data_IF_980078760455
#
_entry.id   IF_980078760455
#
_cell.length_a   1.000
_cell.length_b   1.000
_cell.length_c   1.000
_cell.angle_alpha   90.00
_cell.angle_beta   90.00
_cell.angle_gamma   90.00
#
_symmetry.space_group_name_H-M   'P 1'
#
loop_
_entity.id
_entity.type
_entity.pdbx_description
1 polymer ?
#
# COMPACT_ATOMS: atom_id res chain seq x y z
N UNK A 1 13.12 -26.39 -16.95
CA UNK A 1 12.83 -24.99 -15.84
C UNK A 1 12.08 -24.27 -16.41
N UNK A 2 10.70 -23.84 -16.44
CA UNK A 2 9.74 -22.97 -16.99
C UNK A 2 10.57 -21.68 -16.22
N UNK A 3 11.12 -20.66 -16.87
CA UNK A 3 11.89 -19.37 -16.26
C UNK A 3 10.61 -18.69 -15.73
N UNK A 4 9.43 -18.57 -14.93
CA UNK A 4 8.24 -17.73 -14.68
C UNK A 4 8.78 -16.30 -14.56
N UNK A 5 8.69 -15.90 -15.99
CA UNK A 5 8.89 -14.47 -16.05
C UNK A 5 7.44 -13.83 -15.49
N UNK A 6 7.42 -12.48 -14.65
CA UNK A 6 6.75 -11.61 -14.57
C UNK A 6 6.32 -10.66 -15.52
N UNK A 7 6.76 -11.16 -17.25
CA UNK A 7 6.45 -10.47 -18.34
C UNK A 7 4.80 -10.32 -18.16
N UNK A 8 3.87 -10.63 -18.01
CA UNK A 8 2.38 -10.24 -18.31
C UNK A 8 1.76 -9.67 -17.22
N UNK A 9 2.92 -8.88 -16.25
CA UNK A 9 2.11 -8.63 -15.10
C UNK A 9 2.05 -6.87 -15.81
N UNK A 10 0.40 -6.40 -15.39
CA UNK A 10 0.10 -5.16 -15.70
C UNK A 10 -0.15 -4.41 -14.63
N UNK A 11 -0.28 -4.65 -13.42
CA UNK A 11 -0.53 -4.13 -12.27
C UNK A 11 0.01 -4.52 -11.10
N UNK A 12 0.54 -3.83 -10.44
CA UNK A 12 1.30 -4.00 -9.07
C UNK A 12 0.11 -3.67 -7.91
N UNK A 13 -0.17 -4.81 -7.19
CA UNK A 13 -0.68 -4.20 -6.35
C UNK A 13 0.17 -4.52 -4.57
N UNK A 14 0.02 -3.15 -3.76
CA UNK A 14 0.94 -3.09 -2.86
C UNK A 14 0.76 -3.27 -1.12
N UNK A 15 0.85 -3.80 -0.31
CA UNK A 15 -0.02 -4.02 0.87
C UNK A 15 1.30 -3.93 1.81
N UNK A 16 1.14 -3.59 2.86
CA UNK A 16 1.72 -3.44 4.37
C UNK A 16 1.21 -4.53 4.97
N UNK A 17 1.67 -5.35 5.51
CA UNK A 17 1.42 -6.46 6.53
C UNK A 17 1.86 -6.08 7.98
N UNK A 18 1.22 -5.95 9.00
CA UNK A 18 1.79 -6.06 10.29
C UNK A 18 0.50 -7.01 11.14
N UNK A 19 0.90 -7.81 11.60
CA UNK A 19 0.46 -9.02 11.97
C UNK A 19 0.18 -9.48 13.54
N UNK A 20 -0.08 -9.04 14.96
CA UNK A 20 0.25 -9.18 16.36
C UNK A 20 -0.86 -10.67 16.59
N UNK A 21 -1.99 -10.97 16.21
CA UNK A 21 -3.10 -11.33 16.60
C UNK A 21 -3.04 -12.52 15.66
N UNK A 22 -2.71 -13.92 15.26
CA UNK A 22 -3.01 -14.99 14.13
C UNK A 22 -4.45 -15.40 14.34
N UNK A 23 -5.29 -15.23 15.47
CA UNK A 23 -6.73 -15.86 15.32
C UNK A 23 -7.77 -15.09 14.04
N UNK A 24 -7.22 -13.99 13.68
CA UNK A 24 -7.97 -12.67 13.50
C UNK A 24 -7.77 -13.56 11.58
N UNK A 25 -6.73 -14.00 11.09
CA UNK A 25 -6.75 -15.60 9.84
C UNK A 25 -6.88 -14.07 8.54
N UNK A 26 -6.27 -12.97 9.05
CA UNK A 26 -6.41 -11.91 7.85
C UNK A 26 -5.89 -12.13 6.30
N UNK A 27 -4.76 -12.74 6.75
CA UNK A 27 -4.00 -12.76 5.37
C UNK A 27 -4.96 -14.28 4.58
N UNK A 28 -5.38 -15.36 5.18
CA UNK A 28 -6.24 -16.47 4.57
C UNK A 28 -7.06 -15.53 4.23
N UNK A 29 -8.29 -14.77 4.55
CA UNK A 29 -8.91 -13.96 4.17
C UNK A 29 -8.87 -12.77 2.83
N UNK A 30 -7.97 -12.29 2.80
CA UNK A 30 -7.18 -11.66 1.95
C UNK A 30 -7.22 -12.47 0.73
N UNK A 31 -6.28 -13.92 0.90
CA UNK A 31 -5.82 -14.57 -0.44
C UNK A 31 -7.12 -15.13 -0.87
N UNK A 32 -7.73 -15.91 -0.15
CA UNK A 32 -8.95 -16.48 -0.27
C UNK A 32 -9.69 -15.44 -1.41
N UNK A 33 -10.10 -14.34 -0.45
CA UNK A 33 -11.10 -13.57 -1.94
C UNK A 33 -10.72 -13.23 -3.17
N UNK A 34 -9.08 -13.11 -3.33
CA UNK A 34 -8.74 -13.01 -4.76
C UNK A 34 -8.40 -13.87 -5.55
N UNK A 35 -8.38 -15.03 -4.69
CA UNK A 35 -8.28 -16.18 -6.08
C UNK A 35 -9.81 -17.05 -6.18
N UNK A 36 -10.79 -16.17 -5.61
CA UNK A 36 -12.04 -16.09 -6.61
C UNK A 36 -11.68 -15.96 -7.96
N UNK A 37 -11.70 -15.24 -8.09
CA UNK A 37 -11.43 -14.46 -8.93
C UNK A 37 -10.93 -14.99 -10.62
N UNK A 38 -11.08 -14.56 -11.79
CA UNK A 38 -10.72 -15.23 -12.89
C UNK A 38 -9.24 -15.25 -13.20
N UNK A 39 -9.12 -16.35 -13.87
CA UNK A 39 -7.34 -16.50 -13.95
C UNK A 39 -6.48 -15.87 -14.86
N UNK A 40 -7.19 -14.59 -15.84
CA UNK A 40 -6.57 -13.97 -16.79
C UNK A 40 -6.84 -12.23 -16.42
N UNK A 41 -7.50 -12.24 -15.36
CA UNK A 41 -7.09 -11.08 -14.41
C UNK A 41 -5.52 -11.31 -13.46
N UNK A 42 -5.68 -12.45 -12.37
CA UNK A 42 -4.93 -12.98 -11.40
C UNK A 42 -3.71 -12.43 -12.31
N UNK A 43 -3.15 -14.05 -13.31
CA UNK A 43 -1.89 -13.74 -13.98
C UNK A 43 -1.96 -11.77 -14.10
N UNK A 44 -2.81 -10.99 -14.50
CA UNK A 44 -1.78 -9.94 -15.18
C UNK A 44 -1.47 -8.96 -13.24
N UNK A 45 -1.90 -9.02 -12.17
CA UNK A 45 -1.46 -8.58 -11.30
C UNK A 45 -0.50 -9.23 -10.51
N UNK A 46 0.21 -8.36 -9.49
CA UNK A 46 1.36 -8.55 -8.94
C UNK A 46 1.33 -8.28 -7.88
N UNK A 47 0.77 -9.13 -6.49
CA UNK A 47 0.41 -8.61 -5.48
C UNK A 47 1.98 -8.39 -4.76
N UNK A 48 1.86 -7.23 -3.71
CA UNK A 48 3.72 -7.63 -3.18
C UNK A 48 2.80 -7.16 -1.81
N UNK A 49 3.61 -8.30 -0.76
CA UNK A 49 3.38 -8.18 0.39
C UNK A 49 4.33 -7.91 1.11
N UNK A 50 4.53 -6.84 2.22
CA UNK A 50 5.43 -6.48 2.87
C UNK A 50 5.32 -6.59 4.28
N UNK A 51 5.90 -7.76 5.04
CA UNK A 51 5.42 -7.81 6.42
C UNK A 51 6.54 -7.01 7.38
N UNK A 52 6.02 -5.71 7.93
CA UNK A 52 6.48 -5.23 8.52
C UNK A 52 6.42 -5.33 10.04
N UNK A 53 7.69 -6.16 9.99
CA UNK A 53 8.22 -7.26 11.74
C UNK A 53 7.05 -7.81 12.37
N UNK A 54 6.06 -8.59 11.59
CA UNK A 54 5.42 -9.09 12.67
C UNK A 54 5.57 -9.96 13.64
N UNK A 55 5.19 -10.06 14.66
CA UNK A 55 6.10 -11.27 15.50
C UNK A 55 5.19 -12.68 14.85
N UNK A 56 4.22 -12.98 14.03
CA UNK A 56 3.81 -14.37 13.35
C UNK A 56 4.58 -14.13 12.59
N UNK A 57 5.25 -15.18 11.73
CA UNK A 57 5.69 -15.81 10.41
C UNK A 57 4.82 -15.49 9.31
N UNK A 58 4.88 -14.60 8.33
CA UNK A 58 3.49 -14.74 7.75
C UNK A 58 3.72 -15.90 6.49
N UNK A 59 3.29 -16.49 6.34
CA UNK A 59 2.84 -18.29 5.19
C UNK A 59 1.55 -17.83 4.39
N UNK A 60 2.16 -17.77 3.09
CA UNK A 60 1.04 -17.65 2.12
C UNK A 60 1.13 -19.29 1.14
N UNK A 61 0.33 -19.89 1.05
CA UNK A 61 0.33 -20.66 0.37
C UNK A 61 -1.15 -20.24 -0.42
N UNK A 62 -0.61 -20.04 -1.98
CA UNK A 62 -1.66 -19.83 -3.10
C UNK A 62 -0.68 -20.58 -4.40
N UNK A 63 -1.83 -20.97 -5.15
CA UNK A 63 -1.12 -21.32 -6.80
C UNK A 63 -1.45 -20.79 -7.65
N UNK A 64 -2.37 -19.54 -7.57
CA UNK A 64 -2.97 -18.53 -8.14
C UNK A 64 -2.79 -17.32 -8.45
N UNK A 65 -1.76 -16.47 -7.72
CA UNK A 65 -1.44 -15.17 -7.15
C UNK A 65 -0.15 -14.96 -7.92
N UNK A 66 0.28 -14.04 -8.19
CA UNK A 66 1.66 -13.79 -8.56
C UNK A 66 1.81 -12.49 -7.49
N UNK A 67 2.72 -13.61 -6.81
CA UNK A 67 2.94 -13.24 -4.46
C UNK A 67 4.33 -12.63 -5.41
N UNK A 68 5.35 -11.27 -4.63
CA UNK A 68 6.14 -11.19 -3.71
C UNK A 68 6.18 -10.87 -2.47
N UNK A 69 6.39 -11.30 -1.34
CA UNK A 69 6.82 -11.24 0.25
C UNK A 69 7.62 -10.60 0.95
N UNK A 70 8.16 -9.74 1.04
CA UNK A 70 9.25 -9.14 1.20
C UNK A 70 8.87 -9.24 3.29
N UNK A 71 10.04 -9.26 4.02
CA UNK A 71 10.01 -9.15 5.60
C UNK A 71 10.87 -8.13 6.24
N UNK A 72 10.71 -6.81 6.35
CA UNK A 72 11.47 -5.95 7.48
C UNK A 72 11.52 -6.70 8.55
N UNK A 73 12.90 -6.51 9.27
CA UNK A 73 13.88 -7.41 9.92
C UNK A 73 13.62 -6.28 11.61
N UNK A 74 13.56 -4.95 10.79
CA UNK A 74 13.90 -4.24 12.36
C UNK A 74 12.61 -3.89 12.60
N UNK A 75 12.23 -3.98 14.07
CA UNK A 75 10.78 -3.26 14.66
C UNK A 75 10.87 -2.04 15.21
N UNK A 76 9.88 -1.55 14.11
CA UNK A 76 9.77 -0.01 13.95
C UNK A 76 8.47 0.53 14.03
N UNK A 77 7.54 0.91 15.28
CA UNK A 77 6.78 1.41 15.54
C UNK A 77 6.07 2.01 14.19
N UNK A 78 4.93 1.67 13.73
CA UNK A 78 4.38 2.76 12.71
C UNK A 78 4.94 2.70 11.65
N UNK A 79 5.76 1.98 11.17
CA UNK A 79 7.04 1.92 9.56
C UNK A 79 5.86 1.64 8.49
N UNK A 80 4.63 2.06 8.43
CA UNK A 80 3.65 2.27 7.18
C UNK A 80 4.07 2.66 5.63
N UNK A 81 5.08 3.85 5.97
CA UNK A 81 5.41 4.45 5.10
C UNK A 81 7.00 3.99 4.55
N UNK A 82 7.43 3.45 4.92
CA UNK A 82 8.86 2.65 4.97
C UNK A 82 8.18 1.17 3.92
N UNK A 83 7.15 0.56 4.80
CA UNK A 83 6.55 -0.97 4.32
C UNK A 83 6.08 -0.44 2.81
N UNK A 84 5.89 0.79 2.56
CA UNK A 84 5.23 1.24 1.24
C UNK A 84 6.22 1.60 0.17
N UNK A 85 7.12 2.19 0.81
CA UNK A 85 8.28 2.05 -0.35
C UNK A 85 8.82 1.32 -0.60
N UNK A 86 9.44 0.00 0.05
CA UNK A 86 9.90 -1.11 -0.05
C UNK A 86 9.05 -1.31 -1.05
N UNK A 87 7.65 -2.06 -1.15
CA UNK A 87 6.27 -2.54 -1.82
C UNK A 87 6.33 -1.88 -3.25
N UNK A 88 6.72 -0.83 -3.35
CA UNK A 88 6.81 -0.02 -4.84
C UNK A 88 8.17 -0.51 -5.25
N UNK A 89 9.41 -0.02 -4.49
CA UNK A 89 10.28 -1.10 -4.98
C UNK A 89 10.51 -2.60 -5.79
N UNK A 90 10.00 -2.72 -4.95
CA UNK A 90 9.87 -4.48 -5.77
C UNK A 90 8.60 -4.73 -6.83
N UNK A 91 8.07 -3.89 -6.96
CA UNK A 91 6.78 -3.52 -7.70
C UNK A 91 7.33 -3.90 -9.62
N UNK A 92 6.65 -4.51 -10.03
CA UNK A 92 6.88 -5.11 -11.50
C UNK A 92 6.62 -4.48 -12.59
N UNK A 93 5.32 -3.46 -12.07
CA UNK A 93 4.61 -2.75 -13.06
C UNK A 93 4.71 -1.46 -12.63
N UNK A 94 4.67 -0.75 -14.30
CA UNK A 94 4.60 0.62 -13.99
C UNK A 94 3.21 1.48 -13.22
N UNK A 95 2.47 0.64 -12.93
CA UNK A 95 1.21 0.84 -12.41
C UNK A 95 0.59 0.31 -11.01
N UNK A 96 0.50 1.18 -10.41
CA UNK A 96 0.14 1.02 -8.59
C UNK A 96 -0.96 0.96 -8.12
N UNK A 97 -1.56 -0.10 -7.43
CA UNK A 97 -2.38 0.16 -6.56
C UNK A 97 -1.64 -0.15 -5.08
N UNK A 98 -1.91 1.13 -4.24
CA UNK A 98 -1.13 0.92 -3.12
C UNK A 98 -2.18 1.07 -2.04
N UNK A 99 -2.65 0.44 -0.32
CA UNK A 99 -3.64 0.19 -0.09
C UNK A 99 -3.36 -0.49 1.03
N UNK A 100 -4.26 -0.97 2.16
CA UNK A 100 -4.26 -1.25 3.55
C UNK A 100 -4.49 -2.72 3.41
N UNK A 101 -4.40 -3.57 4.05
CA UNK A 101 -5.23 -5.16 4.03
C UNK A 101 -6.14 -5.33 4.18
N UNK A 102 -7.03 -4.54 4.90
CA UNK A 102 -8.97 -4.09 5.09
C UNK A 102 -9.26 -4.04 4.30
N UNK A 103 -8.69 -3.30 3.47
CA UNK A 103 -9.05 -2.82 2.12
C UNK A 103 -9.53 -4.31 0.96
N UNK A 104 -10.68 -4.35 0.13
CA UNK A 104 -10.29 -5.19 -0.88
C UNK A 104 -11.50 -4.11 -2.19
N UNK A 105 -10.71 -5.09 -3.15
CA UNK A 105 -11.18 -4.46 -4.82
C UNK A 105 -11.94 -5.33 -4.97
N UNK A 106 -13.39 -5.22 -5.75
CA UNK A 106 -14.19 -5.86 -6.91
C UNK A 106 -13.50 -6.14 -8.15
N UNK A 107 -13.36 -7.36 -8.81
CA UNK A 107 -12.72 -7.90 -9.75
C UNK A 107 -12.88 -6.62 -10.89
N UNK A 108 -14.05 -6.34 -11.08
CA UNK A 108 -13.90 -5.22 -12.12
C UNK A 108 -13.92 -3.89 -11.69
N UNK A 109 -13.02 -3.56 -10.82
CA UNK A 109 -12.50 -2.76 -10.46
C UNK A 109 -10.75 -2.77 -10.36
N UNK A 110 -10.14 -4.26 -10.81
CA UNK A 110 -8.92 -4.65 -11.17
C UNK A 110 -8.96 -4.52 -12.42
N UNK A 111 -9.73 -5.89 -13.15
CA UNK A 111 -9.69 -5.26 -14.68
C UNK A 111 -9.86 -3.75 -15.32
N UNK A 112 -10.30 -2.88 -14.81
CA UNK A 112 -10.31 -1.36 -14.84
C UNK A 112 -9.22 -0.84 -15.28
N UNK A 113 -8.29 -1.55 -13.63
CA UNK A 113 -7.05 -0.35 -13.28
C UNK A 113 -5.70 -1.43 -14.28
N UNK A 114 -5.74 -2.82 -14.80
CA UNK A 114 -5.03 -3.34 -15.75
C UNK A 114 -5.70 -3.14 -17.14
N UNK A 115 -6.70 -2.07 -17.50
CA UNK A 115 -6.82 -1.86 -18.72
C UNK A 115 -6.92 -0.25 -18.54
N UNK A 116 -6.61 0.22 -17.85
CA UNK A 116 -5.86 1.72 -17.45
C UNK A 116 -4.46 1.78 -17.73
N UNK A 117 -4.59 2.84 -19.26
CA UNK A 117 -3.23 3.32 -19.43
C UNK A 117 -2.36 4.15 -18.01
N UNK A 118 -1.17 4.20 -17.89
CA UNK A 118 -0.53 4.24 -16.94
C UNK A 118 -0.84 6.00 -16.49
N UNK A 119 -1.29 5.92 -15.53
CA UNK A 119 -1.47 6.91 -15.10
C UNK A 119 -0.95 8.27 -14.57
N UNK A 120 -0.75 9.74 -14.95
CA UNK A 120 -0.17 10.57 -15.05
C UNK A 120 -0.73 11.35 -13.53
N UNK A 121 -1.66 10.85 -13.17
CA UNK A 121 -2.60 11.29 -11.47
C UNK A 121 -2.13 10.15 -10.63
N UNK A 122 -2.94 10.46 -9.31
CA UNK A 122 -3.29 9.90 -8.21
C UNK A 122 -4.58 9.73 -8.24
N UNK A 123 -5.14 8.57 -8.52
CA UNK A 123 -6.75 8.39 -8.57
C UNK A 123 -6.80 7.76 -7.17
N UNK A 124 -7.95 8.17 -6.37
CA UNK A 124 -8.62 7.67 -5.38
C UNK A 124 -9.76 6.97 -5.62
N UNK A 125 -10.32 6.34 -4.55
CA UNK A 125 -11.78 5.37 -4.99
C UNK A 125 -12.79 6.00 -4.05
N UNK A 126 -14.28 5.63 -4.67
CA UNK A 126 -15.06 5.99 -3.53
C UNK A 126 -15.22 4.52 -2.67
N UNK A 127 -15.22 4.89 -1.15
CA UNK A 127 -14.99 3.99 0.21
C UNK A 127 -16.17 3.26 0.43
N UNK A 128 -16.50 2.08 0.77
CA UNK A 128 -17.68 1.47 1.23
C UNK A 128 -17.13 0.78 2.54
N UNK A 129 -17.96 1.47 3.35
CA UNK A 129 -17.59 0.35 4.98
C UNK A 129 -19.05 0.02 5.51
N UNK A 130 -19.13 -1.44 5.25
CA UNK A 130 -20.23 -2.38 5.83
C UNK A 130 -21.48 -1.92 4.79
N UNK A 131 -21.08 -1.92 3.30
CA UNK A 131 -21.88 -1.54 2.40
C UNK A 131 -22.71 0.12 2.41
N UNK A 132 -22.29 0.75 3.07
CA UNK A 132 -22.08 2.37 2.91
C UNK A 132 -21.56 3.35 2.68
N UNK A 133 -21.95 4.38 2.36
CA UNK A 133 -20.74 5.31 1.55
C UNK A 133 -19.14 5.76 2.86
N UNK A 134 -18.23 5.94 2.53
CA UNK A 134 -17.33 6.30 3.62
C UNK A 134 -16.36 7.16 3.40
N UNK A 135 -16.07 8.24 3.86
CA UNK A 135 -14.83 8.84 2.99
C UNK A 135 -13.69 8.52 2.71
N UNK A 136 -13.41 8.39 1.52
CA UNK A 136 -12.12 8.27 0.72
C UNK A 136 -10.70 7.68 1.52
N UNK A 137 -9.88 7.14 1.38
CA UNK A 137 -9.00 6.58 2.55
C UNK A 137 -7.59 7.75 1.84
N UNK A 138 -6.66 8.32 2.06
CA UNK A 138 -5.08 8.83 1.73
C UNK A 138 -4.59 7.78 1.14
N UNK A 139 -4.50 6.20 2.08
CA UNK A 139 -3.45 5.82 1.72
C UNK A 139 -4.44 4.43 0.47
N UNK A 140 -4.92 4.68 0.40
CA UNK A 140 -5.88 3.64 -0.51
C UNK A 140 -5.46 4.56 -1.88
N UNK A 141 -4.49 4.40 -2.97
CA UNK A 141 -4.95 4.97 -4.29
C UNK A 141 -4.76 4.47 -5.46
N UNK A 142 -4.35 4.50 -6.52
CA UNK A 142 -3.92 4.16 -8.00
C UNK A 142 -3.28 5.17 -8.61
N UNK A 143 -1.80 5.09 -8.81
CA UNK A 143 -0.75 5.75 -9.68
C UNK A 143 0.07 4.75 -10.53
N UNK A 144 1.14 5.90 -11.06
CA UNK A 144 2.09 5.04 -11.54
C UNK A 144 3.67 5.46 -11.07
N UNK A 145 4.50 4.27 -10.89
CA UNK A 145 5.40 4.05 -10.33
C UNK A 145 6.86 6.12 -10.19
N UNK A 146 6.36 6.58 -11.40
CA UNK A 146 7.16 7.63 -11.55
C UNK A 146 6.43 8.93 -10.95
N UNK A 147 5.01 8.72 -10.94
CA UNK A 147 4.20 9.71 -10.20
C UNK A 147 4.43 9.71 -8.37
N UNK A 148 4.45 8.23 -8.56
CA UNK A 148 4.99 8.11 -6.77
C UNK A 148 6.34 8.54 -6.21
N UNK A 149 7.19 8.29 -7.00
CA UNK A 149 8.43 9.01 -6.87
C UNK A 149 8.73 10.09 -7.42
N UNK A 150 7.84 11.14 -7.80
CA UNK A 150 8.02 12.72 -7.72
C UNK A 150 7.92 13.12 -6.82
N UNK A 151 7.72 12.37 -5.42
CA UNK A 151 7.63 13.53 -4.13
C UNK A 151 9.08 12.30 -3.35
N UNK A 152 9.42 11.49 -4.41
CA UNK A 152 10.26 10.61 -3.44
C UNK A 152 10.07 9.35 -2.95
N UNK A 153 8.65 9.07 -2.52
CA UNK A 153 7.65 7.97 -1.88
C UNK A 153 7.28 8.44 -1.12
N UNK A 154 7.15 8.16 0.44
CA UNK A 154 6.68 8.32 1.45
C UNK A 154 7.90 9.12 2.01
N UNK A 155 7.67 10.28 3.24
CA UNK A 155 8.86 10.30 4.12
C UNK A 155 9.22 9.37 5.28
N UNK A 156 10.07 8.37 5.46
CA UNK A 156 9.85 7.54 6.31
C UNK A 156 10.74 8.37 7.77
N UNK A 157 10.79 9.85 7.80
CA UNK A 157 11.01 10.03 8.62
C UNK A 157 9.77 10.41 9.81
N UNK A 158 8.76 10.35 9.23
CA UNK A 158 7.08 9.71 10.09
C UNK A 158 7.17 8.69 10.52
N UNK A 159 8.25 7.71 10.24
CA UNK A 159 8.06 6.62 11.01
C UNK A 159 8.87 6.18 12.06
N UNK A 160 8.46 5.61 13.12
CA UNK A 160 8.20 5.21 14.46
C UNK A 160 7.25 6.35 15.25
N UNK A 161 6.13 6.84 14.56
CA UNK A 161 5.08 7.09 15.40
C UNK A 161 4.12 7.54 14.60
N UNK A 162 2.86 7.51 14.77
CA UNK A 162 1.58 7.09 14.28
C UNK A 162 1.14 8.63 13.59
N UNK A 163 0.80 8.30 12.40
CA UNK A 163 -0.02 9.00 11.00
C UNK A 163 0.54 10.38 10.61
N UNK A 164 -0.18 10.70 9.93
CA UNK A 164 0.93 12.33 8.86
C UNK A 164 1.46 11.58 7.45
N UNK A 165 2.17 10.86 7.46
CA UNK A 165 2.70 10.46 6.29
C UNK A 165 2.33 10.41 5.50
N UNK A 166 0.97 10.15 5.37
CA UNK A 166 0.17 9.86 3.91
C UNK A 166 -0.72 11.30 3.66
N UNK A 167 -0.85 11.92 4.61
CA UNK A 167 -1.21 13.70 4.53
C UNK A 167 -0.10 14.65 4.12
N UNK A 168 1.11 14.35 4.52
CA UNK A 168 2.40 14.90 3.90
C UNK A 168 3.03 14.31 2.52
N UNK A 169 2.69 13.02 2.21
CA UNK A 169 3.01 12.62 0.79
C UNK A 169 1.99 13.10 -0.20
N UNK A 170 0.96 13.22 0.35
CA UNK A 170 -0.47 13.81 -0.57
C UNK A 170 -0.07 15.33 -0.76
N UNK A 171 -0.07 15.98 0.28
CA UNK A 171 0.33 17.53 0.32
C UNK A 171 2.01 17.75 -0.76
N UNK A 172 3.12 17.15 -0.59
CA UNK A 172 3.91 16.95 -1.27
C UNK A 172 3.69 16.97 -2.70
N UNK A 173 2.73 15.67 -2.59
CA UNK A 173 2.52 15.69 -4.60
C UNK A 173 1.93 16.79 -5.01
N UNK A 174 0.43 17.65 -4.38
CA UNK A 174 -0.06 18.72 -4.63
C UNK A 174 1.15 19.94 -4.97
N UNK A 175 1.75 20.11 -4.51
CA UNK A 175 2.76 20.72 -4.14
C UNK A 175 3.66 20.76 -5.58
N UNK A 176 4.06 19.49 -5.80
CA UNK A 176 4.68 19.29 -7.26
C UNK A 176 4.08 19.45 -8.19
N UNK A 177 2.64 19.84 -8.27
CA UNK A 177 1.76 19.41 -9.23
C UNK A 177 0.91 18.31 -9.65
N UNK A 178 1.36 17.68 -9.22
CA UNK A 178 0.24 16.37 -9.06
C UNK A 178 -0.97 16.35 -9.21
N UNK A 179 -1.86 16.29 -10.14
CA UNK A 179 -3.37 16.09 -10.06
C UNK A 179 -4.25 14.99 -9.05
N UNK A 180 -4.73 15.38 -8.32
CA UNK A 180 -5.99 13.99 -8.46
C UNK A 180 -6.86 13.77 -8.70
N UNK A 181 -7.70 12.79 -8.67
CA UNK A 181 -8.97 12.24 -9.50
C UNK A 181 -9.67 11.19 -8.62
N UNK A 182 -10.53 11.15 -8.64
CA UNK A 182 -11.85 10.19 -7.89
C UNK A 182 -12.09 9.27 -9.24
N UNK A 183 -12.07 7.80 -9.25
CA UNK A 183 -13.03 7.01 -10.20
C UNK A 183 -14.33 6.53 -9.25
N UNK A 184 -15.00 7.90 -10.28
CA UNK A 184 -16.43 7.87 -9.17
C UNK A 184 -17.32 6.63 -9.34
N UNK A 185 -17.00 5.28 -10.52
CA UNK A 185 -17.78 3.99 -10.62
C UNK A 185 -17.25 3.01 -10.11
N UNK A 186 -16.13 3.32 -9.08
CA UNK A 186 -14.92 2.08 -9.24
C UNK A 186 -14.71 2.07 -7.38
N UNK A 187 -14.48 1.18 -6.70
CA UNK A 187 -14.69 1.57 -5.40
C UNK A 187 -14.08 0.24 -4.64
N UNK A 188 -13.72 1.10 -3.58
CA UNK A 188 -13.20 -0.21 -2.20
C UNK A 188 -13.70 -0.37 -0.69
N UNK A 189 -13.65 -1.79 -1.01
CA UNK A 189 -14.67 -2.32 0.48
C UNK A 189 -13.70 -2.40 1.16
N UNK A 190 -14.16 -1.58 2.46
CA UNK A 190 -13.35 -1.82 3.63
C UNK A 190 -13.86 -2.93 4.88
N UNK A 191 -13.68 -3.65 5.08
CA UNK A 191 -13.87 -4.87 6.50
C UNK A 191 -13.15 -3.87 7.51
N UNK A 192 -13.86 -3.29 8.30
CA UNK A 192 -13.30 -3.08 9.67
C UNK A 192 -13.01 -4.02 10.89
N UNK A 193 -12.23 -4.76 11.10
CA UNK A 193 -11.74 -5.74 11.94
C UNK A 193 -11.20 -5.08 13.18
N UNK A 194 -11.50 -4.05 13.56
CA UNK A 194 -11.45 -3.31 15.01
C UNK A 194 -12.64 -2.83 15.24
N UNK A 195 -13.60 -3.37 15.03
CA UNK A 195 -14.81 -3.20 15.51
C UNK A 195 -15.68 -4.43 16.17
N UNK A 196 -14.86 -5.40 15.65
CA UNK A 196 -15.31 -7.07 16.00
C UNK A 196 -14.19 -7.12 17.14
N UNK A 197 -15.13 -7.57 17.99
CA UNK A 197 -13.67 -8.37 19.33
C UNK A 197 -13.48 -9.68 18.51
N UNK A 198 -11.76 -9.71 18.86
CA UNK A 198 -10.96 -10.67 18.47
C UNK A 198 -10.51 -10.61 16.65
N UNK A 199 -11.03 -9.60 16.22
CA UNK A 199 -10.37 -9.74 14.43
C UNK A 199 -9.31 -8.17 14.39
N UNK A 200 -9.31 -7.54 15.43
CA UNK A 200 -7.95 -6.19 15.85
C UNK A 200 -6.92 -6.87 15.61
N UNK A 201 -5.33 -6.72 14.76
CA UNK A 201 -4.45 -7.64 14.13
C UNK A 201 -3.48 -6.56 15.03
N UNK A 202 -3.67 -5.36 16.22
CA UNK A 202 -2.30 -4.96 16.59
C UNK A 202 -2.63 -4.32 17.68
N UNK A 203 -2.25 -3.48 18.73
CA UNK A 203 -2.54 -2.91 19.46
C UNK A 203 -1.80 -1.98 19.91
N UNK A 204 -0.80 -1.42 19.12
CA UNK A 204 -0.10 -0.13 19.20
C UNK A 204 -0.61 1.21 19.35
N UNK A 205 -0.16 2.14 19.98
CA UNK A 205 -0.40 3.42 20.43
C UNK A 205 -0.99 4.54 19.85
N UNK A 206 -2.06 4.74 19.03
CA UNK A 206 -2.20 5.81 18.12
C UNK A 206 -1.59 7.24 18.95
N UNK A 207 -0.59 7.95 18.91
CA UNK A 207 -0.40 9.09 19.55
C UNK A 207 0.31 9.98 18.57
N UNK A 208 -0.01 10.86 17.84
CA UNK A 208 -0.31 11.63 16.98
C UNK A 208 0.92 12.94 17.40
N UNK A 209 1.31 13.60 18.04
CA UNK A 209 1.32 14.79 18.87
C UNK A 209 3.20 14.88 18.03
N UNK A 210 3.63 13.51 18.12
CA UNK A 210 5.52 14.09 17.24
C UNK A 210 5.26 14.20 15.65
N UNK A 211 4.29 13.31 15.30
CA UNK A 211 4.32 13.56 13.68
C UNK A 211 3.16 14.52 13.45
N UNK A 212 2.18 15.30 14.23
CA UNK A 212 1.48 16.52 14.05
C UNK A 212 2.61 17.89 14.13
N UNK A 213 3.90 17.87 14.94
CA UNK A 213 4.73 18.49 14.98
C UNK A 213 5.89 18.50 14.19
N UNK A 214 6.38 17.64 13.48
CA UNK A 214 7.24 17.64 12.57
C UNK A 214 6.27 17.47 11.26
N UNK A 215 5.06 17.41 10.61
CA UNK A 215 4.12 17.85 9.98
C UNK A 215 4.15 19.71 9.37
N UNK A 216 3.69 20.08 10.50
CA UNK A 216 3.84 21.39 10.44
C UNK A 216 5.06 22.03 10.06
N UNK A 217 6.23 21.62 10.69
CA UNK A 217 7.75 21.97 10.19
C UNK A 217 8.10 21.54 8.68
N UNK A 218 7.45 20.22 8.14
CA UNK A 218 7.62 20.24 6.79
C UNK A 218 6.83 21.39 5.70
N UNK A 219 5.34 21.67 6.11
CA UNK A 219 4.35 22.61 5.56
C UNK A 219 4.86 23.53 5.25
N UNK A 220 5.88 24.27 6.19
CA UNK A 220 6.74 25.20 5.76
C UNK A 220 7.06 25.44 4.58
N UNK A 221 8.35 24.32 4.09
CA UNK A 221 8.66 23.88 2.97
C UNK A 221 7.52 24.08 1.61
N UNK A 222 6.93 23.48 1.65
CA UNK A 222 5.47 23.34 0.54
C UNK A 222 5.29 24.27 0.81
N UNK A 223 5.38 25.62 0.77
CA UNK A 223 4.84 27.19 0.21
C UNK A 223 5.86 27.70 -0.54
N UNK A 224 7.65 26.72 -0.81
CA UNK A 224 8.42 27.22 -1.26
C UNK A 224 8.25 26.81 -2.66
N UNK A 225 9.17 27.44 -3.28
CA UNK A 225 9.80 26.79 -4.92
C UNK A 225 10.18 25.84 -4.87
N UNK A 226 10.92 25.34 -3.61
CA UNK A 226 11.68 23.80 -3.77
C UNK A 226 11.08 23.36 -2.50
N UNK A 227 9.55 22.66 -2.70
CA UNK A 227 9.24 21.82 -1.60
C UNK A 227 9.34 20.33 -1.47
N UNK A 228 10.10 19.87 -2.26
CA UNK A 228 11.48 18.81 -1.66
C UNK A 228 12.25 18.81 -0.93
N UNK A 229 12.87 20.05 -0.21
CA UNK A 229 13.74 20.27 0.34
C UNK A 229 12.88 19.70 1.94
N UNK A 230 11.75 19.65 2.23
CA UNK A 230 10.41 19.80 3.16
C UNK A 230 11.29 17.88 3.42
N UNK A 231 11.54 16.84 1.92
CA UNK A 231 11.48 15.91 2.69
C UNK A 231 13.25 15.41 2.98
N UNK A 232 12.77 14.35 3.84
CA UNK A 232 14.33 14.08 4.88
C UNK A 232 15.10 13.23 4.11
N UNK A 233 15.01 12.73 2.76
CA UNK A 233 15.95 11.99 2.24
C UNK A 233 16.51 10.45 3.01
N UNK A 234 15.58 10.00 3.73
CA UNK A 234 15.48 8.96 4.45
C UNK A 234 14.47 7.73 3.65
N UNK A 235 15.22 6.86 3.28
CA UNK A 235 14.19 5.50 2.32
C UNK A 235 15.31 4.56 2.88
N UNK A 236 14.46 3.58 3.02
CA UNK A 236 14.32 1.79 2.93
C UNK A 236 15.16 2.19 4.36
N UNK A 237 15.49 2.73 5.29
CA UNK A 237 16.48 2.99 6.48
C UNK A 237 16.15 1.69 7.43
N UNK A 238 16.04 0.42 6.58
CA UNK A 238 15.63 -0.84 7.94
C UNK A 238 16.57 -1.84 7.24
N UNK A 239 16.42 -2.92 7.69
CA UNK A 239 17.12 -4.08 7.37
C UNK A 239 15.38 -5.03 6.75
N UNK A 240 16.15 -5.57 5.18
CA UNK A 240 14.66 -6.61 4.53
C UNK A 240 15.04 -7.60 4.01
N UNK A 241 14.39 -8.27 3.79
CA UNK A 241 14.78 -9.31 2.44
C UNK A 241 13.71 -10.23 2.37
N UNK A 242 13.56 -10.20 0.72
CA UNK A 242 12.36 -11.07 -0.27
C UNK A 242 12.32 -12.78 0.47
N UNK A 243 11.53 -12.65 1.31
CA UNK A 243 11.41 -14.00 2.05
C UNK A 243 10.45 -15.08 1.29
N UNK A 244 9.89 -15.13 -0.29
CA UNK A 244 9.27 -15.88 -0.86
C UNK A 244 8.63 -14.75 -2.31
N UNK A 245 8.90 -15.32 -3.22
CA UNK A 245 8.54 -15.00 -4.49
C UNK A 245 8.17 -16.15 -5.53
N UNK A 246 6.96 -15.32 -6.35
CA UNK A 246 5.99 -16.61 -7.11
C UNK A 246 5.70 -15.93 -8.50
N UNK A 247 5.74 -16.56 -9.31
CA UNK A 247 4.90 -15.97 -10.55
C UNK A 247 4.24 -17.51 -11.00
N UNK A 248 2.94 -17.08 -11.44
CA UNK A 248 2.14 -17.68 -12.16
C UNK A 248 1.81 -17.81 -13.57
N UNK A 249 2.33 -18.62 -14.61
CA UNK A 249 2.54 -18.40 -15.91
C UNK A 249 1.32 -18.22 -16.78
#
# INVERSE_FOLDING_TARGET
MTISTFSDIELTYVVPVYIENKEAQIIEKFISKYEEYDHEVLRKIHFVLVDDCSPIKLEIISSKLNITIARISDDIPWNQGGARNLGVLLSKSAKLLLTDLDHSFPEETLRHLIAHPIPKHIYNFRRYKNGKPHHPHPNTFFCSKSTFYKSLGVDEQFCGHYGYEDIYFMELQKALKTKFKTFRRHYVSVREHKEIEGESHHNLVRDTKVNEALLTQKRAFLKTKKPLQGHSRITLNFNWKIIKEQSVG
#
